data_IF_446193224800
#
_entry.id   IF_446193224800
#
_cell.length_a   1.000
_cell.length_b   1.000
_cell.length_c   1.000
_cell.angle_alpha   90.00
_cell.angle_beta   90.00
_cell.angle_gamma   90.00
#
_symmetry.space_group_name_H-M   'P 1'
#
loop_
_entity.id
_entity.type
_entity.pdbx_description
1 polymer ?
#
# COMPACT_ATOMS: atom_id res chain seq x y z
N UNK A 1 13.73 -13.85 0.39
CA UNK A 1 12.28 -14.74 0.71
C UNK A 1 12.17 -15.99 1.06
N UNK A 2 12.80 -16.84 0.61
CA UNK A 2 12.91 -17.95 1.50
C UNK A 2 12.86 -18.27 3.35
N UNK A 3 14.54 -17.34 3.84
CA UNK A 3 14.72 -17.42 5.21
C UNK A 3 13.63 -16.16 5.75
N UNK A 4 12.75 -15.25 5.34
CA UNK A 4 11.89 -14.80 5.89
C UNK A 4 10.41 -15.31 5.59
N UNK A 5 10.57 -16.34 4.95
CA UNK A 5 9.32 -16.93 5.26
C UNK A 5 9.27 -17.96 5.94
N UNK A 6 10.42 -18.50 6.26
CA UNK A 6 10.98 -19.56 7.55
C UNK A 6 10.19 -18.93 8.38
N UNK A 7 10.73 -17.76 8.90
CA UNK A 7 11.59 -16.92 10.27
C UNK A 7 9.59 -16.76 10.42
N UNK A 8 9.03 -16.34 9.62
CA UNK A 8 7.08 -15.48 9.67
C UNK A 8 6.30 -16.16 9.59
N UNK A 9 6.62 -17.20 8.39
CA UNK A 9 5.03 -17.72 7.80
C UNK A 9 4.46 -17.08 6.99
N UNK A 10 5.00 -16.27 6.13
CA UNK A 10 4.58 -15.27 5.31
C UNK A 10 4.84 -15.58 4.19
N UNK A 11 3.97 -16.08 3.35
CA UNK A 11 4.77 -16.02 1.69
C UNK A 11 4.90 -15.10 1.23
N UNK A 12 6.04 -15.49 0.38
CA UNK A 12 6.47 -14.33 -0.11
C UNK A 12 6.34 -14.49 -2.19
N UNK A 13 5.76 -13.58 -2.67
CA UNK A 13 5.09 -13.49 -4.42
C UNK A 13 5.80 -12.56 -5.32
N UNK A 14 6.62 -13.08 -6.15
CA UNK A 14 7.09 -12.12 -7.47
C UNK A 14 6.46 -12.21 -8.15
N UNK A 15 6.56 -10.97 -8.87
CA UNK A 15 5.72 -10.79 -10.50
C UNK A 15 6.59 -11.68 -11.57
N UNK A 16 5.83 -12.00 -12.59
CA UNK A 16 6.66 -12.33 -13.35
C UNK A 16 7.48 -11.12 -14.46
N UNK A 17 8.31 -11.83 -15.21
CA UNK A 17 9.32 -10.61 -16.46
C UNK A 17 8.53 -10.19 -17.07
N UNK A 18 8.57 -8.85 -17.00
CA UNK A 18 7.78 -8.23 -18.32
C UNK A 18 6.19 -8.05 -18.13
N UNK A 19 5.39 -8.23 -16.81
CA UNK A 19 4.64 -8.26 -16.37
C UNK A 19 3.67 -7.35 -15.68
N UNK A 20 3.82 -6.28 -15.62
CA UNK A 20 3.33 -4.80 -14.86
C UNK A 20 2.18 -5.41 -14.12
N UNK A 21 1.03 -5.99 -14.81
CA UNK A 21 -0.07 -6.10 -14.65
C UNK A 21 -0.45 -6.71 -13.83
N UNK A 22 0.24 -7.65 -13.21
CA UNK A 22 0.48 -8.56 -11.63
C UNK A 22 0.56 -7.61 -10.18
N UNK A 23 0.96 -6.44 -10.76
CA UNK A 23 1.15 -5.72 -9.79
C UNK A 23 0.54 -4.14 -9.60
N UNK A 24 -0.76 -4.85 -10.52
CA UNK A 24 -1.65 -3.26 -10.94
C UNK A 24 -2.25 -2.15 -9.60
N UNK A 25 -2.26 -2.77 -9.04
CA UNK A 25 -2.90 -1.97 -7.16
C UNK A 25 -1.69 -1.11 -6.79
N UNK A 26 0.21 -1.79 -6.91
CA UNK A 26 0.77 -1.06 -6.34
C UNK A 26 1.15 -0.05 -7.38
N UNK A 27 0.88 0.06 -8.79
CA UNK A 27 1.30 1.15 -9.61
C UNK A 27 0.16 1.99 -9.45
N UNK A 28 -0.84 1.68 -9.22
CA UNK A 28 -2.25 3.10 -8.94
C UNK A 28 -1.59 3.88 -7.54
N UNK A 29 -1.49 2.97 -6.46
CA UNK A 29 -1.18 3.50 -4.96
C UNK A 29 0.28 4.54 -5.27
N UNK A 30 1.14 4.27 -6.08
CA UNK A 30 2.77 4.54 -6.55
C UNK A 30 2.17 6.08 -6.85
N UNK A 31 1.26 5.95 -7.71
CA UNK A 31 0.64 7.08 -8.28
C UNK A 31 -0.07 8.07 -7.38
N UNK A 32 -0.55 7.61 -6.48
CA UNK A 32 -1.16 8.49 -5.51
C UNK A 32 -0.24 9.47 -4.39
N UNK A 33 0.45 8.50 -4.29
CA UNK A 33 1.60 8.84 -3.23
C UNK A 33 2.13 10.12 -4.10
N UNK A 34 2.91 9.81 -5.50
CA UNK A 34 3.54 10.76 -6.61
C UNK A 34 2.50 12.20 -6.19
N UNK A 35 1.33 12.28 -5.60
CA UNK A 35 0.77 13.40 -5.34
C UNK A 35 1.34 13.92 -4.47
N UNK A 36 1.42 13.15 -3.20
CA UNK A 36 2.76 14.01 -1.95
C UNK A 36 4.12 14.25 -2.22
N UNK A 37 4.95 13.55 -2.80
CA UNK A 37 6.01 13.47 -3.52
C UNK A 37 6.67 12.66 -4.74
N UNK A 38 6.46 13.59 -5.38
CA UNK A 38 6.92 13.48 -6.43
C UNK A 38 8.17 12.77 -7.28
N UNK A 39 8.23 12.03 -8.02
CA UNK A 39 9.22 11.04 -8.55
C UNK A 39 10.80 12.09 -8.19
N UNK A 40 11.53 11.55 -7.18
CA UNK A 40 13.09 11.73 -6.97
C UNK A 40 12.86 12.43 -5.79
N UNK A 41 11.88 12.64 -4.82
CA UNK A 41 11.85 13.40 -3.94
C UNK A 41 12.59 12.67 -2.65
N UNK A 42 13.56 13.26 -2.25
CA UNK A 42 14.09 12.91 -1.14
C UNK A 42 13.33 12.78 0.47
N UNK A 43 13.20 11.41 0.89
CA UNK A 43 12.13 11.71 2.30
C UNK A 43 12.98 11.37 3.15
N UNK A 44 14.35 11.48 3.33
CA UNK A 44 14.99 11.71 4.57
C UNK A 44 14.42 12.47 5.37
N UNK A 45 14.65 14.03 4.72
CA UNK A 45 13.98 15.32 5.62
C UNK A 45 12.77 15.46 6.35
N UNK A 46 11.69 14.35 5.66
CA UNK A 46 10.43 14.02 6.12
C UNK A 46 10.14 14.07 7.59
N UNK A 47 9.57 14.45 8.70
CA UNK A 47 9.66 13.64 9.37
C UNK A 47 8.45 12.08 10.18
N UNK A 48 8.40 11.31 10.65
CA UNK A 48 7.59 10.04 10.88
C UNK A 48 6.33 10.37 10.94
N UNK A 49 6.05 11.68 11.63
CA UNK A 49 4.61 12.24 11.33
C UNK A 49 4.41 12.40 10.57
N UNK A 50 5.28 13.34 9.56
CA UNK A 50 4.66 13.62 8.17
C UNK A 50 3.95 12.88 7.35
N UNK A 51 4.83 11.37 7.38
CA UNK A 51 4.94 10.31 6.18
C UNK A 51 3.41 9.67 6.84
N UNK A 52 3.59 9.50 8.20
CA UNK A 52 2.25 8.92 8.61
C UNK A 52 0.75 9.84 8.80
N UNK A 53 1.04 10.79 8.32
CA UNK A 53 0.15 12.02 8.10
C UNK A 53 -0.69 11.87 6.50
N UNK A 54 0.54 11.67 5.67
CA UNK A 54 -0.21 11.33 4.32
C UNK A 54 -0.28 9.72 4.20
N UNK A 55 0.35 8.94 4.83
CA UNK A 55 -0.11 7.50 5.03
C UNK A 55 -1.82 7.33 5.12
N UNK A 56 -2.44 7.88 6.27
CA UNK A 56 -3.29 8.65 7.08
C UNK A 56 -4.28 8.78 5.86
N UNK A 57 -3.90 9.88 5.12
CA UNK A 57 -5.08 10.57 4.16
C UNK A 57 -5.02 9.42 3.13
N UNK A 58 -4.30 8.80 2.51
CA UNK A 58 -4.61 7.88 1.63
C UNK A 58 -5.46 6.36 2.41
N UNK A 59 -5.08 6.35 3.05
CA UNK A 59 -6.15 5.15 3.60
C UNK A 59 -7.43 4.88 4.01
N UNK A 60 -7.57 6.53 4.40
CA UNK A 60 -8.72 7.21 4.51
C UNK A 60 -9.49 7.71 3.20
N UNK A 61 -8.65 8.18 2.47
CA UNK A 61 -9.44 8.68 0.83
C UNK A 61 -10.26 7.24 0.16
N UNK A 62 -11.34 7.22 -0.20
CA UNK A 62 -12.42 6.64 -0.72
C UNK A 62 -11.89 6.37 -2.19
N UNK A 63 -12.05 5.04 -2.36
CA UNK A 63 -11.57 4.46 -3.59
C UNK A 63 -13.20 3.98 -4.79
N UNK A 64 -13.27 4.33 -6.15
CA UNK A 64 -14.35 4.06 -6.60
C UNK A 64 -14.17 2.83 -6.62
N UNK A 65 -12.76 1.79 -6.77
CA UNK A 65 -12.96 0.03 -6.91
C UNK A 65 -13.15 -0.41 -5.94
N UNK A 66 -13.37 0.35 -4.51
CA UNK A 66 -13.94 -0.16 -3.39
C UNK A 66 -15.82 0.30 -3.32
N UNK A 67 -16.51 0.56 -4.53
CA UNK A 67 -16.92 1.05 -4.20
C UNK A 67 -17.21 2.52 -3.37
N UNK A 68 -16.43 3.25 -3.73
CA UNK A 68 -16.19 4.24 -3.09
C UNK A 68 -16.04 4.57 -1.03
N UNK A 69 -15.83 3.07 -0.49
CA UNK A 69 -15.53 3.04 1.00
C UNK A 69 -14.21 3.20 0.47
N UNK A 70 -13.25 3.56 1.64
CA UNK A 70 -12.11 3.57 1.85
C UNK A 70 -11.20 2.23 2.34
N UNK A 71 -10.17 2.42 1.81
CA UNK A 71 -9.43 1.17 2.09
C UNK A 71 -8.79 0.88 3.76
N UNK A 72 -9.20 1.90 4.56
CA UNK A 72 -9.08 1.77 5.90
C UNK A 72 -10.51 1.35 6.28
N UNK A 73 -11.54 1.54 5.87
CA UNK A 73 -12.96 0.93 6.30
C UNK A 73 -12.69 -0.76 5.90
N UNK A 74 -12.46 -0.82 4.49
CA UNK A 74 -12.45 -2.55 4.28
C UNK A 74 -11.52 -3.75 4.81
N UNK A 75 -10.25 -2.66 5.33
CA UNK A 75 -9.47 -3.14 6.13
C UNK A 75 -9.91 -3.65 7.46
N UNK A 76 -11.14 -2.58 8.22
CA UNK A 76 -11.41 -3.56 9.22
C UNK A 76 -12.64 -4.19 9.20
N UNK A 77 -12.88 -4.00 8.10
CA UNK A 77 -14.40 -5.03 7.71
C UNK A 77 -13.83 -6.51 7.28
N UNK A 78 -12.93 -6.44 7.09
CA UNK A 78 -11.72 -7.44 6.48
C UNK A 78 -11.57 -8.34 8.22
N UNK A 79 -10.73 -8.08 8.49
CA UNK A 79 -10.29 -8.32 9.94
C UNK A 79 -10.86 -8.30 11.10
N UNK A 80 -11.95 -7.92 11.03
CA UNK A 80 -13.35 -7.94 11.92
C UNK A 80 -14.08 -9.71 11.72
N UNK A 81 -14.26 -9.56 10.40
CA UNK A 81 -14.67 -11.11 10.13
C UNK A 81 -14.05 -12.33 9.98
N UNK A 82 -12.41 -11.69 10.39
CA UNK A 82 -11.58 -13.26 10.72
C UNK A 82 -10.83 -13.08 12.21
N UNK A 83 -12.10 -12.53 13.19
CA UNK A 83 -12.18 -12.89 14.45
C UNK A 83 -13.45 -13.81 14.73
#
# INVERSE_FOLDING_TARGET
HKRFTMETDIDVYFCDPQSPWQRGSNENTNRLLRQYFPRGTDLAPHSQAQLNTVARQLNERPRKTLDFHSPAERFNDCVAATG
#
